data_IF_831167005439
#
_entry.id   IF_831167005439
#
_cell.length_a   1.000
_cell.length_b   1.000
_cell.length_c   1.000
_cell.angle_alpha   90.00
_cell.angle_beta   90.00
_cell.angle_gamma   90.00
#
_symmetry.space_group_name_H-M   'P 1'
#
loop_
_entity.id
_entity.type
_entity.pdbx_description
1 polymer ?
#
# COMPACT_ATOMS: atom_id res chain seq x y z
N UNK A 1 13.91 -17.23 11.59
CA UNK A 1 12.29 -17.11 10.90
C UNK A 1 10.96 -16.38 11.09
N UNK A 2 10.91 -15.00 10.19
CA UNK A 2 10.09 -13.97 10.46
C UNK A 2 8.75 -14.48 9.60
N UNK A 3 7.29 -14.71 10.31
CA UNK A 3 6.37 -15.09 10.34
C UNK A 3 6.57 -15.38 8.31
N UNK A 4 6.50 -16.78 8.25
CA UNK A 4 6.34 -17.80 7.12
C UNK A 4 5.35 -19.42 7.85
N UNK A 5 4.85 -18.74 8.89
CA UNK A 5 3.80 -20.45 8.52
C UNK A 5 2.63 -20.09 8.32
N UNK A 6 2.69 -20.41 6.77
CA UNK A 6 1.42 -20.45 6.00
C UNK A 6 1.30 -21.91 5.98
N UNK A 7 0.38 -22.19 6.54
CA UNK A 7 -0.22 -23.50 6.48
C UNK A 7 -0.31 -24.18 5.26
N UNK A 8 -0.09 -25.54 5.59
CA UNK A 8 -0.09 -25.80 3.92
C UNK A 8 -1.22 -25.62 3.42
N UNK A 9 -2.82 -25.25 3.77
CA UNK A 9 -3.61 -25.15 2.89
C UNK A 9 -4.25 -23.67 2.79
N UNK A 10 -3.36 -22.65 3.34
CA UNK A 10 -3.02 -21.62 3.15
C UNK A 10 -1.93 -21.77 1.53
N UNK A 11 -1.25 -22.16 1.80
CA UNK A 11 -0.58 -22.45 0.37
C UNK A 11 -1.14 -23.07 -0.96
N UNK A 12 -2.31 -24.34 -0.94
CA UNK A 12 -2.71 -24.69 -1.28
C UNK A 12 -3.51 -23.84 -1.89
N UNK A 13 -4.75 -23.25 -1.04
CA UNK A 13 -5.82 -21.94 -1.79
C UNK A 13 -5.19 -20.79 -2.20
N UNK A 14 -3.63 -20.43 -2.02
CA UNK A 14 -3.14 -19.43 -2.66
C UNK A 14 -2.60 -19.69 -3.90
N UNK A 15 -1.89 -20.82 -4.36
CA UNK A 15 -1.79 -22.09 -5.75
C UNK A 15 -3.37 -21.88 -6.86
N UNK A 16 -4.16 -22.54 -5.84
CA UNK A 16 -5.71 -22.58 -6.91
C UNK A 16 -5.76 -20.69 -6.92
N UNK A 17 -5.99 -19.74 -6.38
CA UNK A 17 -5.81 -18.65 -6.68
C UNK A 17 -5.02 -17.98 -7.63
N UNK A 18 -3.45 -18.37 -7.42
CA UNK A 18 -2.98 -18.12 -8.74
C UNK A 18 -3.04 -18.43 -10.36
N UNK A 19 -3.72 -19.81 -10.05
CA UNK A 19 -3.90 -20.48 -11.36
C UNK A 19 -5.37 -20.15 -11.97
N UNK A 20 -6.73 -19.79 -10.93
CA UNK A 20 -7.85 -19.31 -11.29
C UNK A 20 -7.61 -17.56 -11.93
N UNK A 21 -6.72 -16.57 -11.50
CA UNK A 21 -6.81 -15.37 -11.58
C UNK A 21 -5.50 -15.76 -12.84
N UNK A 22 -4.83 -16.44 -13.49
CA UNK A 22 -3.89 -16.46 -14.67
C UNK A 22 -5.07 -16.82 -15.73
N UNK A 23 -6.27 -17.61 -15.45
CA UNK A 23 -7.18 -18.12 -16.14
C UNK A 23 -8.08 -17.20 -16.99
N UNK A 24 -8.63 -16.07 -15.59
CA UNK A 24 -9.50 -14.79 -15.88
C UNK A 24 -8.41 -13.86 -16.23
N UNK A 25 -7.12 -13.46 -16.03
CA UNK A 25 -6.41 -12.61 -16.83
C UNK A 25 -6.05 -12.89 -18.27
N UNK A 26 -5.53 -14.27 -18.77
CA UNK A 26 -6.23 -14.61 -20.28
C UNK A 26 -7.23 -14.60 -21.32
N UNK A 27 -8.41 -15.01 -20.29
CA UNK A 27 -9.65 -14.59 -20.76
C UNK A 27 -9.40 -12.70 -21.27
N UNK A 28 -9.36 -11.78 -20.21
CA UNK A 28 -9.28 -10.59 -20.24
C UNK A 28 -8.66 -10.00 -21.45
N UNK A 29 -7.05 -10.73 -21.50
CA UNK A 29 -6.15 -10.28 -22.21
C UNK A 29 -6.64 -10.47 -23.54
N UNK A 30 -7.37 -11.70 -24.03
CA UNK A 30 -7.95 -12.36 -25.16
C UNK A 30 -8.83 -11.23 -25.63
N UNK A 31 -9.78 -10.93 -24.56
CA UNK A 31 -10.99 -9.70 -25.02
C UNK A 31 -9.93 -8.70 -25.08
N UNK A 32 -9.09 -7.73 -24.53
CA UNK A 32 -8.61 -6.69 -24.85
C UNK A 32 -7.32 -6.46 -26.38
N UNK A 33 -7.05 -7.94 -26.82
CA UNK A 33 -6.69 -8.10 -27.90
C UNK A 33 -7.97 -8.04 -28.96
N UNK A 34 -9.20 -8.59 -29.01
CA UNK A 34 -9.89 -8.46 -29.75
C UNK A 34 -11.07 -7.28 -29.84
N UNK A 35 -10.65 -6.33 -28.96
CA UNK A 35 -11.16 -5.05 -29.09
C UNK A 35 -10.04 -4.04 -28.20
N UNK A 36 -9.26 -3.75 -28.83
CA UNK A 36 -8.19 -2.68 -28.13
C UNK A 36 -8.60 -1.90 -28.04
N UNK A 37 -8.06 -1.55 -26.57
CA UNK A 37 -8.22 -0.43 -25.84
C UNK A 37 -7.50 0.55 -25.52
N UNK A 38 -7.00 1.71 -25.70
CA UNK A 38 -5.73 2.39 -25.54
C UNK A 38 -5.35 3.04 -24.28
N UNK A 39 -6.17 2.73 -23.28
CA UNK A 39 -6.23 3.27 -21.80
C UNK A 39 -6.29 2.06 -20.69
N UNK A 40 -4.81 1.90 -20.09
CA UNK A 40 -4.59 0.67 -19.19
C UNK A 40 -3.37 0.29 -19.14
N UNK A 41 -3.60 -0.68 -17.98
CA UNK A 41 -2.40 -1.22 -17.82
C UNK A 41 -2.64 -2.52 -18.62
N UNK A 42 -3.35 -3.07 -18.63
CA UNK A 42 -3.38 -4.36 -19.82
C UNK A 42 -2.71 -3.88 -20.90
N UNK A 43 -3.33 -2.97 -21.52
CA UNK A 43 -2.82 -2.61 -22.97
C UNK A 43 -1.64 -2.33 -23.06
N UNK A 44 -1.09 -1.56 -21.88
CA UNK A 44 0.19 -1.40 -21.92
C UNK A 44 1.28 -2.41 -22.25
N UNK A 45 0.99 -3.56 -21.21
CA UNK A 45 1.53 -4.81 -21.17
C UNK A 45 1.69 -5.66 -22.28
N UNK A 46 0.41 -5.35 -23.18
CA UNK A 46 0.20 -6.24 -24.32
C UNK A 46 1.28 -5.16 -25.97
N UNK A 47 1.47 -4.50 -25.38
CA UNK A 47 1.95 -3.23 -25.94
C UNK A 47 3.93 -3.97 -26.24
N UNK A 48 4.10 -3.89 -24.74
CA UNK A 48 5.24 -4.46 -23.97
C UNK A 48 5.76 -5.68 -24.78
N UNK A 49 4.53 -6.77 -24.60
CA UNK A 49 4.75 -8.35 -24.90
C UNK A 49 5.18 -8.32 -26.72
N UNK A 50 4.01 -7.78 -27.24
CA UNK A 50 4.29 -7.40 -28.58
C UNK A 50 5.23 -6.97 -29.06
N UNK A 51 6.49 -5.83 -28.51
CA UNK A 51 7.81 -5.25 -28.64
C UNK A 51 8.70 -6.25 -28.13
N UNK A 52 8.50 -7.44 -27.71
CA UNK A 52 9.48 -8.18 -27.62
C UNK A 52 9.90 -8.25 -25.53
N UNK A 53 9.16 -7.36 -24.85
CA UNK A 53 10.19 -6.93 -24.08
C UNK A 53 9.28 -8.06 -22.55
N UNK A 54 8.60 -8.41 -23.34
CA UNK A 54 7.90 -9.26 -22.11
C UNK A 54 7.29 -10.64 -23.00
N UNK A 55 7.66 -11.83 -22.22
CA UNK A 55 6.95 -12.94 -22.72
C UNK A 55 5.36 -13.03 -22.49
N UNK A 56 4.51 -13.88 -22.60
CA UNK A 56 2.85 -14.03 -22.45
C UNK A 56 3.06 -14.32 -20.90
N UNK A 57 3.45 -15.02 -20.21
CA UNK A 57 3.68 -15.59 -18.84
C UNK A 57 3.93 -14.32 -18.53
N UNK A 58 4.92 -13.59 -18.77
CA UNK A 58 5.21 -11.75 -17.62
C UNK A 58 4.42 -11.59 -17.51
N UNK A 59 3.53 -11.41 -18.79
CA UNK A 59 2.52 -10.42 -19.31
C UNK A 59 1.40 -10.41 -18.22
N UNK A 60 0.57 -12.33 -17.89
CA UNK A 60 -0.22 -12.62 -17.33
C UNK A 60 0.44 -12.26 -15.28
N UNK A 61 1.10 -12.82 -15.47
CA UNK A 61 1.98 -12.56 -14.05
C UNK A 61 1.97 -10.67 -13.66
N UNK A 62 2.29 -10.42 -14.07
CA UNK A 62 2.02 -8.40 -14.21
C UNK A 62 1.10 -8.23 -13.93
N UNK A 63 -0.02 -8.57 -14.94
CA UNK A 63 -1.16 -8.29 -14.68
C UNK A 63 -1.90 -8.81 -13.55
N UNK A 64 -1.71 -9.80 -13.12
CA UNK A 64 -1.96 -10.47 -11.38
C UNK A 64 -1.29 -9.25 -10.33
N UNK A 65 -0.11 -9.09 -10.34
CA UNK A 65 0.59 -8.62 -9.55
C UNK A 65 0.12 -6.98 -9.55
N UNK A 66 -0.28 -6.80 -10.34
CA UNK A 66 -0.79 -5.43 -10.48
C UNK A 66 -1.87 -5.27 -9.90
N UNK A 67 -2.91 -6.07 -10.00
CA UNK A 67 -3.97 -6.52 -9.49
C UNK A 67 -4.43 -6.63 -8.07
N UNK A 68 -3.61 -7.34 -7.59
CA UNK A 68 -3.01 -8.05 -6.13
C UNK A 68 -2.86 -7.00 -5.28
N UNK A 69 -1.61 -6.43 -5.61
CA UNK A 69 -0.92 -5.34 -4.52
C UNK A 69 -1.46 -3.76 -5.00
N UNK A 70 -2.46 -3.45 -5.87
CA UNK A 70 -3.17 -2.45 -6.21
C UNK A 70 -4.69 -1.89 -5.38
N UNK A 71 -5.08 -3.65 -5.33
CA UNK A 71 -6.15 -3.49 -4.27
C UNK A 71 -6.30 -3.51 -2.91
N UNK A 72 -5.47 -4.53 -2.53
CA UNK A 72 -5.30 -4.25 -0.81
C UNK A 72 -4.77 -3.02 -0.14
N UNK A 73 -3.85 -3.02 -0.46
CA UNK A 73 -3.04 -1.24 0.01
C UNK A 73 -4.06 0.17 -0.19
N UNK A 74 -4.91 -0.30 -1.27
CA UNK A 74 -5.01 1.54 -1.34
C UNK A 74 -6.37 1.11 -0.21
N UNK A 75 -7.26 -0.33 -0.15
CA UNK A 75 -8.16 -0.47 0.91
C UNK A 75 -7.51 0.10 2.36
N UNK A 76 -6.93 -0.50 2.60
CA UNK A 76 -6.35 -0.61 3.77
C UNK A 76 -5.66 1.31 4.22
N UNK A 77 -5.03 2.11 3.02
CA UNK A 77 -4.54 3.24 3.46
C UNK A 77 -6.23 4.04 3.50
N UNK A 78 -7.18 3.82 2.95
CA UNK A 78 -8.46 4.52 3.34
C UNK A 78 -8.69 4.55 4.69
N UNK A 79 -9.28 2.62 4.87
CA UNK A 79 -9.26 2.36 6.09
C UNK A 79 -8.63 3.16 7.23
N UNK A 80 -7.16 2.92 7.36
CA UNK A 80 -6.22 3.50 8.20
C UNK A 80 -6.55 5.34 8.11
N UNK A 81 -6.76 5.85 6.97
CA UNK A 81 -6.76 7.46 7.19
C UNK A 81 -8.26 7.37 7.51
N UNK A 82 -9.45 7.11 7.47
CA UNK A 82 -10.67 7.41 8.47
C UNK A 82 -10.40 7.07 10.22
N UNK A 83 -9.32 6.33 10.01
CA UNK A 83 -9.83 5.94 11.49
C UNK A 83 -8.74 6.58 12.46
N UNK A 84 -7.63 7.10 11.20
CA UNK A 84 -6.84 8.16 12.14
C UNK A 84 -7.21 9.56 12.12
N UNK A 85 -7.85 9.96 11.25
CA UNK A 85 -8.75 10.85 11.50
C UNK A 85 -10.00 11.45 12.46
N UNK A 86 -10.53 9.88 12.68
CA UNK A 86 -11.22 10.23 13.79
C UNK A 86 -10.95 10.08 15.04
N UNK A 87 -9.76 9.28 15.07
CA UNK A 87 -9.06 9.39 17.11
C UNK A 87 -8.60 10.74 16.62
N UNK A 88 -8.49 12.01 15.97
CA UNK A 88 -7.55 13.34 16.03
C UNK A 88 -8.39 13.99 15.45
N UNK A 89 -9.47 14.66 16.30
CA UNK A 89 -11.04 15.20 15.94
C UNK A 89 -10.42 16.83 15.38
N UNK A 90 -9.16 17.40 16.04
CA UNK A 90 -8.69 18.65 15.73
C UNK A 90 -8.35 18.64 14.23
N UNK A 91 -7.25 18.02 13.93
CA UNK A 91 -6.83 17.29 12.79
C UNK A 91 -7.76 17.39 11.90
N UNK A 92 -8.61 16.89 11.88
CA UNK A 92 -10.26 16.21 10.96
C UNK A 92 -10.41 18.14 10.99
N UNK A 93 -10.99 18.33 11.97
CA UNK A 93 -11.63 19.72 11.26
C UNK A 93 -10.95 20.50 10.95
N UNK A 94 -9.87 20.84 11.02
CA UNK A 94 -8.78 21.58 10.51
C UNK A 94 -8.80 21.58 8.69
N UNK A 95 -8.78 19.86 8.51
CA UNK A 95 -8.68 19.01 7.09
C UNK A 95 -10.33 19.72 6.70
N UNK A 96 -11.65 19.29 7.27
CA UNK A 96 -12.43 20.11 6.80
C UNK A 96 -13.19 21.10 6.08
N UNK A 97 -12.10 22.64 7.23
CA UNK A 97 -12.32 24.13 7.46
C UNK A 97 -11.42 24.50 5.99
N UNK A 98 -10.16 23.23 6.02
CA UNK A 98 -9.45 23.70 4.97
C UNK A 98 -9.32 22.32 3.64
N UNK A 99 -10.21 22.17 2.81
CA UNK A 99 -9.75 20.98 2.52
C UNK A 99 -8.75 20.84 1.14
N UNK A 100 -7.41 21.95 1.15
CA UNK A 100 -6.24 22.30 0.48
C UNK A 100 -5.74 21.60 0.84
N UNK A 101 -5.79 21.22 2.31
CA UNK A 101 -4.64 20.04 3.13
C UNK A 101 -5.10 18.66 2.76
N UNK A 102 -5.83 18.04 2.04
CA UNK A 102 -5.63 16.82 1.61
C UNK A 102 -4.58 16.02 1.63
N UNK A 103 -4.05 16.02 0.48
CA UNK A 103 -2.59 16.15 -0.41
C UNK A 103 -1.52 15.47 1.03
N UNK A 104 -1.46 16.87 1.89
CA UNK A 104 -1.09 16.56 2.92
C UNK A 104 -1.53 15.48 4.18
N UNK A 105 -2.56 15.75 4.47
CA UNK A 105 -3.08 14.60 4.84
C UNK A 105 -2.74 13.56 5.01
N UNK A 106 -3.32 13.25 3.36
CA UNK A 106 -3.20 11.74 3.52
C UNK A 106 -1.48 11.41 3.02
N UNK A 107 -0.49 12.66 3.31
CA UNK A 107 1.16 12.01 2.87
C UNK A 107 1.53 11.72 4.76
N UNK A 108 0.78 12.62 5.20
CA UNK A 108 0.98 12.42 6.83
C UNK A 108 0.46 11.25 7.70
N UNK A 109 -0.58 10.87 7.06
CA UNK A 109 -1.23 9.47 7.25
C UNK A 109 -0.44 8.01 6.88
N UNK A 110 0.20 8.79 6.08
CA UNK A 110 1.16 7.05 5.03
C UNK A 110 2.89 7.37 5.96
N UNK A 111 2.86 8.74 6.52
CA UNK A 111 3.88 8.64 7.65
C UNK A 111 3.56 7.97 8.93
N UNK A 112 2.54 8.93 9.36
CA UNK A 112 2.68 8.27 10.93
C UNK A 112 1.77 6.82 11.19
N UNK A 113 0.95 6.56 10.04
CA UNK A 113 0.22 5.02 10.10
C UNK A 113 0.08 4.54 8.90
N UNK A 114 1.50 4.01 8.43
CA UNK A 114 1.64 3.89 7.26
C UNK A 114 1.39 2.01 7.06
N UNK A 115 0.41 1.70 5.76
CA UNK A 115 0.18 0.37 5.81
C UNK A 115 1.06 -0.32 5.27
N UNK A 116 1.83 0.05 4.62
CA UNK A 116 3.47 -1.13 4.70
C UNK A 116 3.93 -0.99 5.63
N UNK A 117 4.37 -1.74 7.16
CA UNK A 117 4.88 -2.04 8.16
C UNK A 117 6.94 -2.25 7.45
N UNK A 118 7.28 -3.17 6.22
CA UNK A 118 8.29 -3.89 6.00
C UNK A 118 8.77 -4.04 4.81
N UNK A 119 9.73 -4.40 4.31
CA UNK A 119 10.14 -4.60 2.93
C UNK A 119 11.74 -5.51 2.98
N UNK A 120 11.62 -6.57 3.04
CA UNK A 120 12.47 -7.59 3.06
C UNK A 120 14.00 -7.84 1.78
N UNK A 121 14.95 -7.87 1.89
CA UNK A 121 16.25 -7.90 0.91
C UNK A 121 16.57 -9.32 1.06
N UNK A 122 17.45 -9.48 0.06
CA UNK A 122 18.47 -10.41 0.57
C UNK A 122 19.81 -9.92 -0.50
N UNK A 123 20.85 -10.39 0.88
CA UNK A 123 21.93 -9.42 0.46
C UNK A 123 23.17 -10.63 -0.66
N UNK A 124 23.12 -9.36 -1.85
CA UNK A 124 23.78 -10.30 -3.09
C UNK A 124 25.32 -10.15 -2.25
N UNK A 125 26.03 -9.75 -1.57
CA UNK A 125 27.24 -9.70 -1.21
C UNK A 125 27.62 -9.65 0.28
N UNK A 126 28.34 -9.92 1.24
CA UNK A 126 29.10 -8.98 2.33
C UNK A 126 28.80 -7.79 1.72
N UNK A 127 27.95 -7.02 2.99
CA UNK A 127 27.85 -6.01 2.81
C UNK A 127 27.57 -4.66 4.46
N UNK A 128 28.84 -3.63 4.79
CA UNK A 128 28.61 -3.10 6.23
C UNK A 128 27.71 -2.36 5.93
N UNK A 129 26.84 -2.62 7.00
CA UNK A 129 25.86 -1.49 7.13
C UNK A 129 26.09 -0.73 8.78
N UNK A 130 26.17 0.87 9.00
CA UNK A 130 26.37 1.05 10.09
C UNK A 130 28.01 0.31 11.28
N UNK A 131 27.84 -0.74 12.72
CA UNK A 131 28.27 -1.60 12.77
C UNK A 131 28.03 -2.70 12.75
N UNK A 132 27.48 -3.00 11.69
CA UNK A 132 27.61 -4.28 11.86
C UNK A 132 27.96 -4.94 9.95
N UNK A 133 27.97 -6.05 9.74
CA UNK A 133 28.25 -7.05 8.52
C UNK A 133 27.35 -7.77 8.01
N UNK A 134 26.45 -7.47 7.18
CA UNK A 134 25.20 -8.43 7.00
C UNK A 134 26.36 -9.36 5.91
N UNK A 135 26.06 -10.57 6.14
CA UNK A 135 26.40 -11.79 5.43
C UNK A 135 25.91 -12.19 4.07
N UNK A 136 26.42 -12.42 3.09
CA UNK A 136 25.99 -12.99 1.63
C UNK A 136 24.59 -14.13 1.88
N UNK A 137 23.95 -13.64 1.16
CA UNK A 137 22.25 -14.88 1.44
C UNK A 137 21.39 -13.88 3.36
N UNK A 138 21.84 -13.51 4.01
CA UNK A 138 21.04 -12.97 5.01
C UNK A 138 19.82 -12.02 4.52
N UNK A 139 19.01 -12.53 5.11
CA UNK A 139 17.51 -11.89 4.58
C UNK A 139 17.71 -10.67 5.88
N UNK A 140 17.70 -9.22 5.37
CA UNK A 140 17.19 -7.96 5.81
C UNK A 140 15.82 -7.59 5.64
N UNK A 141 15.22 -7.47 7.15
CA UNK A 141 13.85 -6.63 6.47
C UNK A 141 14.40 -5.11 7.15
N UNK A 142 13.87 -4.35 6.16
CA UNK A 142 13.86 -2.84 6.58
C UNK A 142 12.44 -2.71 6.98
N UNK A 143 12.35 -2.17 8.03
CA UNK A 143 11.08 -1.48 8.45
C UNK A 143 10.91 -0.35 8.08
N UNK A 144 10.21 -0.14 7.40
CA UNK A 144 8.98 1.27 6.88
C UNK A 144 8.39 1.88 7.72
N UNK A 145 7.95 1.20 8.60
CA UNK A 145 7.03 1.81 9.98
C UNK A 145 8.14 2.98 10.99
N UNK A 146 9.05 1.95 11.55
CA UNK A 146 10.09 2.79 12.30
C UNK A 146 10.65 3.35 11.35
N UNK A 147 10.92 3.68 10.23
CA UNK A 147 11.56 4.66 9.61
C UNK A 147 11.20 6.04 9.56
N UNK A 148 9.72 5.59 9.29
CA UNK A 148 8.70 6.83 9.13
C UNK A 148 8.43 7.55 10.58
N UNK A 149 9.05 7.04 11.52
CA UNK A 149 8.71 7.29 13.15
C UNK A 149 10.35 7.66 13.74
N UNK A 150 11.45 8.12 13.02
CA UNK A 150 12.84 7.77 13.27
C UNK A 150 12.77 9.42 13.65
N UNK A 151 13.27 9.88 14.87
CA UNK A 151 13.28 11.45 15.37
C UNK A 151 14.46 11.83 14.63
N UNK A 152 15.35 11.44 14.03
CA UNK A 152 16.52 12.29 13.45
C UNK A 152 16.17 12.09 12.17
N UNK A 153 15.07 12.08 11.62
CA UNK A 153 14.65 11.83 10.48
C UNK A 153 12.82 13.37 10.10
N UNK A 154 12.63 12.80 11.41
CA UNK A 154 11.06 13.53 12.07
C UNK A 154 11.16 14.14 12.93
N UNK A 155 11.26 15.62 13.85
CA UNK A 155 10.81 16.27 15.06
C UNK A 155 9.25 15.91 15.68
N UNK A 156 9.18 15.50 16.49
CA UNK A 156 7.81 15.12 16.85
C UNK A 156 7.55 13.81 16.24
N UNK A 157 7.87 12.28 15.94
CA UNK A 157 7.39 11.73 15.00
C UNK A 157 6.15 10.50 15.35
N UNK A 158 6.18 11.09 16.54
CA UNK A 158 4.52 10.54 17.22
C UNK A 158 3.53 11.12 17.36
N UNK A 159 3.84 12.78 16.83
CA UNK A 159 2.53 13.58 16.78
C UNK A 159 1.85 13.65 15.30
N UNK A 160 0.73 13.52 15.08
CA UNK A 160 -0.11 13.59 13.81
C UNK A 160 -0.16 14.65 13.58
N UNK A 161 -0.04 15.39 12.14
CA UNK A 161 -0.14 16.66 11.72
C UNK A 161 -0.25 16.78 10.72
N UNK A 162 -1.09 17.34 10.20
CA UNK A 162 -1.54 17.25 8.27
C UNK A 162 -0.87 18.31 7.75
N UNK A 163 -0.31 19.17 8.65
CA UNK A 163 0.76 20.26 8.07
C UNK A 163 2.23 19.93 8.01
N UNK A 164 2.30 18.57 7.93
CA UNK A 164 3.76 18.30 8.32
C UNK A 164 4.41 18.55 7.22
N UNK A 165 5.61 19.13 7.09
CA UNK A 165 6.07 19.81 6.21
C UNK A 165 7.93 20.02 5.87
N UNK A 166 9.02 19.66 5.79
CA UNK A 166 9.00 18.29 4.66
C UNK A 166 8.14 16.93 5.55
N UNK A 167 7.63 15.89 4.59
CA UNK A 167 7.45 14.73 4.82
C UNK A 167 7.53 13.92 3.89
N UNK A 168 9.12 13.45 4.09
CA UNK A 168 9.90 12.80 2.90
C UNK A 168 9.62 11.00 3.55
N UNK A 169 8.23 10.25 3.98
CA UNK A 169 7.70 9.43 4.46
C UNK A 169 8.37 7.74 3.01
N UNK A 170 8.73 6.93 3.35
CA UNK A 170 9.16 5.26 2.86
C UNK A 170 8.10 4.60 2.98
N UNK A 171 6.56 4.97 2.74
CA UNK A 171 5.86 4.45 2.42
C UNK A 171 5.24 3.85 1.60
N UNK A 172 6.00 4.70 0.35
CA UNK A 172 6.15 4.02 -1.12
C UNK A 172 7.65 3.13 -1.83
N UNK A 173 8.29 3.08 0.03
CA UNK A 173 9.54 2.47 -0.73
C UNK A 173 10.65 3.99 -1.36
N UNK A 174 11.82 3.36 -1.77
CA UNK A 174 12.68 4.10 -2.55
C UNK A 174 13.35 3.58 -3.66
N UNK A 175 14.15 4.09 -4.73
CA UNK A 175 15.20 3.25 -5.48
C UNK A 175 13.76 2.54 -6.62
N UNK A 176 14.69 1.25 -7.21
CA UNK A 176 13.93 0.73 -8.50
C UNK A 176 12.60 0.17 -8.23
N UNK A 177 12.49 -0.21 -7.02
CA UNK A 177 11.35 -0.80 -6.66
C UNK A 177 10.46 -0.01 -5.56
N UNK A 178 10.28 1.41 -6.29
CA UNK A 178 9.75 2.67 -5.62
C UNK A 178 7.90 2.39 -5.80
N UNK A 179 7.25 2.49 -5.40
CA UNK A 179 5.35 2.24 -6.17
C UNK A 179 5.45 2.75 -7.28
N UNK A 180 5.09 2.34 -7.87
CA UNK A 180 4.74 2.38 -9.01
C UNK A 180 3.24 2.62 -9.09
N UNK A 181 2.40 2.28 -7.90
CA UNK A 181 0.74 2.87 -7.69
C UNK A 181 0.77 3.82 -7.15
N UNK A 182 1.90 4.56 -6.46
CA UNK A 182 1.70 5.41 -5.78
C UNK A 182 0.79 7.06 -5.52
N UNK A 183 0.64 7.38 -6.81
CA UNK A 183 0.34 8.40 -7.28
C UNK A 183 -1.39 7.90 -7.14
N UNK A 184 -1.79 6.87 -7.78
CA UNK A 184 -3.14 6.70 -7.68
C UNK A 184 -3.63 6.08 -6.71
N UNK A 185 -2.85 5.28 -5.66
CA UNK A 185 -3.13 5.76 -4.35
C UNK A 185 -3.42 6.01 -3.81
N UNK A 186 -2.57 7.64 -3.51
CA UNK A 186 -2.66 8.69 -3.19
C UNK A 186 -4.36 9.78 -3.50
N UNK A 187 -3.87 9.75 -5.05
CA UNK A 187 -5.50 10.22 -5.49
C UNK A 187 -6.67 9.58 -4.87
N UNK A 188 -7.04 8.13 -4.94
CA UNK A 188 -7.81 7.52 -4.84
C UNK A 188 -7.91 7.99 -3.19
N UNK A 189 -7.20 7.51 -2.42
CA UNK A 189 -7.43 7.67 -0.94
C UNK A 189 -8.21 9.38 -0.79
N UNK A 190 -7.13 10.34 -1.49
CA UNK A 190 -8.06 12.04 -1.30
C UNK A 190 -9.25 11.79 -1.63
N UNK A 191 -9.40 11.63 -2.60
CA UNK A 191 -11.22 11.47 -3.40
C UNK A 191 -12.12 10.98 -2.21
N UNK A 192 -11.68 9.27 -1.71
CA UNK A 192 -12.51 8.89 -1.03
C UNK A 192 -12.50 9.46 0.25
N UNK A 193 -11.22 9.70 1.01
CA UNK A 193 -11.75 10.19 2.11
C UNK A 193 -11.88 11.60 2.52
N UNK A 194 -12.09 12.96 1.31
CA UNK A 194 -12.47 13.54 0.94
C UNK A 194 -14.13 13.78 1.18
N UNK A 195 -14.26 12.30 -0.09
CA UNK A 195 -16.02 12.33 0.08
C UNK A 195 -16.25 12.23 1.35
N UNK A 196 -16.16 11.03 1.75
CA UNK A 196 -16.93 10.72 2.88
C UNK A 196 -16.57 11.99 4.14
N UNK A 197 -15.32 12.73 4.62
CA UNK A 197 -15.82 13.08 5.82
C UNK A 197 -16.78 14.83 5.00
N UNK A 198 -16.54 14.70 3.94
CA UNK A 198 -17.61 16.33 3.44
C UNK A 198 -19.26 15.05 3.60
N UNK A 199 -19.87 14.21 3.01
CA UNK A 199 -20.70 13.72 2.69
C UNK A 199 -21.55 13.38 4.38
N UNK A 200 -20.39 12.92 5.17
CA UNK A 200 -20.66 12.69 6.96
C UNK A 200 -20.31 12.81 7.51
N UNK A 201 -20.64 13.86 7.82
CA UNK A 201 -20.30 14.97 8.81
C UNK A 201 -20.12 14.65 10.34
N UNK A 202 -21.00 13.45 10.61
CA UNK A 202 -21.48 12.93 11.73
C UNK A 202 -20.61 11.20 12.23
N UNK A 203 -19.70 11.27 11.17
CA UNK A 203 -19.12 9.86 10.63
C UNK A 203 -17.99 9.55 11.85
N UNK A 204 -18.46 8.66 12.68
CA UNK A 204 -17.74 8.45 14.11
C UNK A 204 -17.72 6.81 14.10
N UNK A 205 -16.38 6.12 14.58
CA UNK A 205 -16.18 5.20 14.83
C UNK A 205 -17.78 4.41 15.88
N UNK A 206 -18.15 3.26 15.77
CA UNK A 206 -19.10 2.20 15.93
C UNK A 206 -18.50 2.00 17.71
N UNK A 207 -17.41 1.51 17.66
CA UNK A 207 -16.41 0.81 18.05
C UNK A 207 -15.17 0.71 18.05
N UNK A 208 -14.28 1.06 19.18
CA UNK A 208 -13.08 1.16 19.49
C UNK A 208 -12.05 -0.37 19.14
N UNK A 209 -13.01 -1.57 20.03
CA UNK A 209 -12.28 -2.89 19.77
C UNK A 209 -12.25 -2.52 18.18
N UNK A 210 -11.19 -2.75 17.23
CA UNK A 210 -10.85 -3.00 16.04
C UNK A 210 -10.06 -4.17 15.39
N UNK A 211 -10.46 -5.13 14.69
CA UNK A 211 -9.77 -6.37 14.03
C UNK A 211 -8.84 -5.83 12.95
N UNK A 212 -7.41 -6.47 13.36
CA UNK A 212 -6.27 -6.18 12.08
C UNK A 212 -6.60 -7.33 11.35
N UNK A 213 -5.74 -7.15 10.47
CA UNK A 213 -4.72 -8.22 9.43
C UNK A 213 -3.61 -8.62 9.97
N UNK A 214 -3.30 -9.98 10.36
CA UNK A 214 -2.79 -10.97 10.70
C UNK A 214 -1.84 -10.86 9.56
N UNK A 215 -0.51 -9.81 9.60
CA UNK A 215 0.41 -9.72 9.05
C UNK A 215 1.49 -8.77 9.82
N UNK A 216 2.49 -9.71 9.24
CA UNK A 216 3.81 -8.53 9.52
C UNK A 216 4.23 -7.07 9.23
N UNK A 217 4.32 -7.46 7.67
CA UNK A 217 4.61 -6.86 6.63
C UNK A 217 3.53 -5.72 6.55
N UNK A 218 2.01 -6.22 6.75
CA UNK A 218 1.30 -5.13 6.41
C UNK A 218 0.55 -4.71 7.69
N UNK A 219 0.06 -3.55 7.54
CA UNK A 219 -0.78 -3.15 9.03
C UNK A 219 -2.42 -2.84 8.24
N UNK A 220 -3.21 -2.90 8.04
CA UNK A 220 -4.50 -3.15 7.88
C UNK A 220 -5.34 -3.55 8.49
N UNK A 221 -6.54 -3.08 8.38
CA UNK A 221 -8.11 -3.17 9.04
C UNK A 221 -8.86 -4.19 8.53
N UNK A 222 -9.09 -5.64 8.92
CA UNK A 222 -9.85 -6.55 8.69
C UNK A 222 -11.41 -5.99 8.62
N UNK A 223 -11.83 -5.09 9.13
CA UNK A 223 -13.45 -4.21 8.83
C UNK A 223 -12.96 -2.75 9.82
N UNK A 224 -13.72 -1.49 9.35
CA UNK A 224 -13.79 -0.23 9.80
C UNK A 224 -15.53 -0.05 10.55
N UNK A 225 -15.57 -0.48 11.64
CA UNK A 225 -16.95 -0.16 11.61
C UNK A 225 -17.15 1.21 12.05
N UNK A 226 -18.55 1.84 11.83
CA UNK A 226 -19.08 3.23 11.66
C UNK A 226 -20.24 3.59 12.00
N UNK A 227 -20.45 4.67 12.51
CA UNK A 227 -22.05 5.04 12.28
C UNK A 227 -21.80 7.01 12.04
N UNK A 228 -23.00 7.39 11.16
CA UNK A 228 -23.39 9.09 10.82
C UNK A 228 -24.81 9.12 10.56
#
# INVERSE_FOLDING_TARGET
MADFDVTPTTNERGLLAIAGSAEYFRDRIAEFRAAPRQDGFIGAFIEAQTAGQLTEEELVANCIMMFTVGHSSTTNLIGIAIRTLLDHPTQLRLLRDNPALMDGAISEILHYDSPAQGVARTALSDVRLSNRIIRRGEVVNCLIGAANRDPDQFPEPDEFRIGRHPNPHLSFSLGTHICTGRRLAKSVAEIVVGALIRRLPRLSLATDDLEWEESFLIHGLKSLPVVF
#
